data_IF_110622024748
#
_entry.id   IF_110622024748
#
_cell.length_a   1.000
_cell.length_b   1.000
_cell.length_c   1.000
_cell.angle_alpha   90.00
_cell.angle_beta   90.00
_cell.angle_gamma   90.00
#
_symmetry.space_group_name_H-M   'P 1'
#
loop_
_entity.id
_entity.type
_entity.pdbx_description
1 polymer ?
#
# COMPACT_ATOMS: atom_id res chain seq x y z
N UNK A 1 -25.49 4.94 -7.40
CA UNK A 1 -25.37 5.94 -6.47
C UNK A 1 -24.34 5.35 -5.21
N UNK A 2 -23.09 6.07 -4.40
CA UNK A 2 -21.88 5.65 -3.86
C UNK A 2 -22.54 5.11 -2.62
N UNK A 3 -21.82 4.12 -2.14
CA UNK A 3 -22.13 3.37 -0.51
C UNK A 3 -20.63 3.28 -0.18
N UNK A 4 -20.29 3.80 1.10
CA UNK A 4 -19.21 3.63 1.69
C UNK A 4 -17.88 4.44 1.34
N UNK A 5 -18.14 5.45 0.52
CA UNK A 5 -17.07 5.95 -0.25
C UNK A 5 -16.64 5.53 -1.26
N UNK A 6 -17.29 4.25 -2.37
CA UNK A 6 -17.08 3.56 -3.30
C UNK A 6 -18.08 4.00 -4.18
N UNK A 7 -17.24 4.00 -5.78
CA UNK A 7 -18.71 3.94 -6.96
C UNK A 7 -19.07 2.72 -7.11
N UNK A 8 -19.66 2.56 -6.61
CA UNK A 8 -20.28 0.86 -7.06
C UNK A 8 -20.74 0.74 -8.60
N UNK A 9 -21.35 1.94 -9.08
CA UNK A 9 -21.27 1.78 -10.55
C UNK A 9 -20.05 1.64 -11.44
N UNK A 10 -18.83 2.14 -11.15
CA UNK A 10 -17.77 2.29 -11.89
C UNK A 10 -17.50 0.59 -11.40
N UNK A 11 -17.64 0.34 -10.56
CA UNK A 11 -17.06 -1.35 -9.88
C UNK A 11 -17.96 -2.40 -10.55
N UNK A 12 -19.54 -1.96 -11.26
CA UNK A 12 -20.40 -3.01 -11.92
C UNK A 12 -19.99 -3.11 -13.56
N UNK A 13 -19.68 -1.33 -13.67
CA UNK A 13 -18.88 -1.31 -15.14
C UNK A 13 -18.10 -2.34 -15.34
N UNK A 14 -16.94 -1.75 -15.07
CA UNK A 14 -15.66 -3.10 -14.54
C UNK A 14 -15.36 -4.20 -14.82
N UNK A 15 -16.80 -4.87 -14.20
CA UNK A 15 -17.37 -6.74 -13.73
C UNK A 15 -17.57 -6.51 -15.33
N UNK A 16 -18.63 -5.56 -16.11
CA UNK A 16 -19.01 -5.95 -16.77
C UNK A 16 -18.15 -6.02 -18.08
N UNK A 17 -17.09 -5.63 -18.28
CA UNK A 17 -15.61 -5.06 -19.15
C UNK A 17 -15.19 -6.41 -18.50
N UNK A 18 -14.85 -6.90 -17.59
CA UNK A 18 -14.18 -8.12 -17.24
C UNK A 18 -14.32 -9.44 -17.89
N UNK A 19 -16.02 -9.35 -17.64
CA UNK A 19 -16.98 -10.72 -18.17
C UNK A 19 -16.49 -10.64 -19.80
N UNK A 20 -16.64 -9.39 -20.37
CA UNK A 20 -16.13 -9.43 -21.93
C UNK A 20 -14.82 -9.56 -22.47
N UNK A 21 -13.91 -9.39 -21.75
CA UNK A 21 -12.72 -9.48 -21.69
C UNK A 21 -11.91 -10.06 -20.51
N UNK A 22 -11.46 -11.24 -20.26
CA UNK A 22 -11.04 -11.47 -19.00
C UNK A 22 -9.31 -11.10 -18.94
N UNK A 23 -8.68 -10.60 -19.78
CA UNK A 23 -7.74 -9.59 -19.90
C UNK A 23 -7.83 -8.66 -19.32
N UNK A 24 -9.02 -7.76 -19.14
CA UNK A 24 -9.21 -6.70 -18.41
C UNK A 24 -9.02 -6.59 -17.05
N UNK A 25 -8.64 -7.90 -16.34
CA UNK A 25 -8.56 -8.33 -15.12
C UNK A 25 -7.15 -8.08 -14.68
N UNK A 26 -6.23 -8.08 -15.62
CA UNK A 26 -4.56 -8.45 -15.34
C UNK A 26 -4.20 -6.83 -15.50
N UNK A 27 -3.55 -6.54 -14.01
CA UNK A 27 -3.11 -5.35 -14.12
C UNK A 27 -1.51 -5.41 -13.70
N UNK A 28 -0.97 -4.89 -13.94
CA UNK A 28 0.58 -4.86 -13.45
C UNK A 28 0.61 -3.60 -12.72
N UNK A 29 0.93 -3.29 -11.80
CA UNK A 29 1.95 -2.29 -10.62
C UNK A 29 3.34 -2.42 -10.72
N UNK A 30 3.91 -1.06 -10.68
CA UNK A 30 5.13 -1.09 -10.62
C UNK A 30 5.42 -0.04 -9.96
N UNK A 31 6.68 0.16 -9.03
CA UNK A 31 7.06 1.09 -8.11
C UNK A 31 8.59 0.87 -8.28
N UNK A 32 8.95 2.16 -8.75
CA UNK A 32 10.40 2.15 -8.94
C UNK A 32 11.07 3.19 -8.16
N UNK A 33 12.33 3.18 -7.16
CA UNK A 33 12.98 4.40 -6.18
C UNK A 33 14.66 3.62 -6.82
N UNK A 34 15.04 5.50 -5.77
CA UNK A 34 16.71 4.69 -5.53
C UNK A 34 17.15 5.03 -4.15
N UNK A 35 17.78 4.74 -3.65
CA UNK A 35 18.67 4.60 -2.93
C UNK A 35 19.49 6.35 -3.14
N UNK A 36 19.53 6.89 -1.92
CA UNK A 36 19.99 8.13 -1.66
C UNK A 36 21.30 8.13 -0.86
N UNK A 37 22.17 8.60 -1.80
CA UNK A 37 23.44 8.45 -1.17
C UNK A 37 23.89 9.72 -0.38
N UNK A 38 23.49 10.45 -0.84
CA UNK A 38 23.89 11.91 0.51
C UNK A 38 23.84 11.83 1.49
N UNK A 39 24.47 12.54 2.50
CA UNK A 39 23.95 12.43 3.91
C UNK A 39 23.07 13.74 4.28
N UNK A 40 22.44 12.92 5.45
CA UNK A 40 20.96 13.88 5.63
C UNK A 40 20.32 13.93 5.36
N UNK A 41 19.76 13.19 4.12
CA UNK A 41 19.00 12.88 3.16
C UNK A 41 18.11 11.59 3.82
N UNK A 42 16.51 11.39 3.53
CA UNK A 42 16.04 9.97 3.33
C UNK A 42 17.29 9.26 2.83
N UNK A 43 16.84 7.54 2.84
CA UNK A 43 17.56 7.07 2.56
C UNK A 43 17.17 6.34 0.65
N UNK A 44 15.93 6.78 0.90
CA UNK A 44 15.07 6.15 -0.29
C UNK A 44 14.11 6.74 -0.79
N UNK A 45 14.40 7.06 -2.34
CA UNK A 45 12.76 7.58 -2.76
C UNK A 45 12.72 6.87 -3.75
N UNK A 46 10.82 6.52 -3.57
CA UNK A 46 10.07 6.90 -5.32
C UNK A 46 8.99 7.69 -5.46
N UNK A 47 8.89 7.73 -6.49
CA UNK A 47 7.75 8.20 -7.19
C UNK A 47 6.73 7.31 -7.67
N UNK A 48 5.54 7.96 -7.24
CA UNK A 48 4.34 7.08 -7.09
C UNK A 48 3.17 7.83 -7.86
N UNK A 49 3.10 6.90 -9.51
CA UNK A 49 1.53 7.55 -10.72
C UNK A 49 0.67 7.17 -10.45
N UNK A 50 -0.22 7.77 -10.55
CA UNK A 50 -1.75 7.74 -9.93
C UNK A 50 -2.67 9.17 -11.12
N UNK A 51 -3.99 8.60 -11.73
CA UNK A 51 -4.88 8.80 -12.55
C UNK A 51 -4.77 10.50 -12.41
N UNK A 52 -4.73 11.21 -11.09
CA UNK A 52 -4.96 12.58 -10.63
C UNK A 52 -3.66 13.45 -10.82
N UNK A 53 -2.19 12.59 -10.33
CA UNK A 53 -1.21 13.26 -10.34
C UNK A 53 0.07 12.48 -9.77
N UNK A 54 0.98 12.50 -8.79
CA UNK A 54 1.57 11.63 -8.57
C UNK A 54 3.07 12.57 -7.26
N UNK A 55 3.07 11.62 -6.42
CA UNK A 55 3.85 11.72 -5.33
C UNK A 55 5.29 10.88 -5.63
N UNK A 56 6.14 11.68 -4.41
CA UNK A 56 7.46 11.03 -3.82
C UNK A 56 6.95 10.82 -2.75
N UNK A 57 7.34 9.17 -2.53
CA UNK A 57 7.47 8.78 -1.29
C UNK A 57 9.04 8.38 -0.87
N UNK A 58 9.32 8.77 0.39
CA UNK A 58 10.66 8.47 0.82
C UNK A 58 10.58 7.64 1.92
N UNK A 59 11.79 7.21 2.20
CA UNK A 59 11.99 5.77 3.53
C UNK A 59 13.15 5.77 3.94
N UNK A 60 13.35 5.29 5.22
CA UNK A 60 14.61 5.69 5.97
C UNK A 60 14.59 4.76 7.37
N UNK A 61 15.93 3.76 7.44
CA UNK A 61 15.79 3.01 8.17
C UNK A 61 15.84 3.62 9.78
N UNK A 62 15.33 2.76 10.83
CA UNK A 62 15.21 3.20 12.17
C UNK A 62 17.17 3.75 12.76
N UNK A 63 16.97 4.32 13.40
CA UNK A 63 18.33 4.81 14.09
C UNK A 63 19.23 3.79 14.48
N UNK A 64 18.27 2.24 15.06
CA UNK A 64 19.14 1.38 15.79
C UNK A 64 19.65 0.37 14.32
N UNK A 65 19.53 0.66 13.37
CA UNK A 65 19.62 0.03 11.96
C UNK A 65 20.77 0.69 11.09
N UNK A 66 20.90 1.84 11.55
CA UNK A 66 22.26 2.47 10.63
C UNK A 66 21.19 3.69 10.16
N UNK A 67 20.05 3.59 10.09
CA UNK A 67 19.33 4.50 9.25
C UNK A 67 19.04 6.43 9.86
N UNK A 68 18.84 7.17 9.49
CA UNK A 68 18.73 8.79 9.94
C UNK A 68 17.20 8.43 10.75
N UNK A 69 16.66 7.54 10.77
CA UNK A 69 14.77 8.19 11.40
C UNK A 69 14.10 9.29 10.81
N UNK A 70 14.81 9.30 9.66
CA UNK A 70 14.10 10.95 9.30
C UNK A 70 12.74 10.62 8.32
N UNK A 71 12.08 9.55 7.93
CA UNK A 71 11.02 8.81 7.40
C UNK A 71 10.70 7.76 8.34
N UNK A 72 9.69 7.11 7.71
CA UNK A 72 8.90 6.03 7.74
C UNK A 72 10.03 5.00 7.05
N UNK A 73 9.90 3.83 8.18
CA UNK A 73 10.67 2.56 7.72
C UNK A 73 10.10 1.98 6.54
N UNK A 74 10.86 1.02 5.48
CA UNK A 74 10.29 0.50 4.67
C UNK A 74 8.99 -0.74 5.14
N UNK A 75 8.45 -1.33 6.44
CA UNK A 75 8.01 -2.15 6.71
C UNK A 75 6.66 -1.46 7.13
N UNK A 76 6.81 -0.56 7.90
CA UNK A 76 5.65 0.30 7.74
C UNK A 76 4.98 0.50 6.12
N UNK A 77 5.25 0.87 5.25
CA UNK A 77 4.63 0.93 4.13
C UNK A 77 4.34 -0.24 3.37
N UNK A 78 4.93 -1.06 3.62
CA UNK A 78 4.16 -2.62 3.74
C UNK A 78 3.00 -2.87 4.49
N UNK A 79 2.79 -2.77 5.85
CA UNK A 79 1.91 -2.74 6.94
C UNK A 79 0.99 -2.16 6.13
N UNK A 80 0.62 -0.54 5.29
CA UNK A 80 0.26 0.46 5.31
C UNK A 80 -0.78 0.12 3.94
N UNK A 81 0.72 -0.61 3.10
CA UNK A 81 -0.52 -1.24 1.50
C UNK A 81 -1.00 -2.34 1.98
N UNK A 82 -1.24 -3.01 2.87
CA UNK A 82 -1.64 -4.61 2.99
C UNK A 82 -2.82 -3.73 4.18
N UNK A 83 -2.98 -2.81 5.05
CA UNK A 83 -3.93 -2.87 5.76
C UNK A 83 -5.09 -2.12 4.74
N UNK A 84 -4.42 -1.16 3.87
CA UNK A 84 -5.49 -0.16 3.17
C UNK A 84 -5.73 -1.30 1.72
N UNK A 85 -5.42 -1.99 1.46
CA UNK A 85 -5.81 -2.93 0.37
C UNK A 85 -7.00 -3.85 0.75
N UNK A 86 -6.94 -4.62 2.33
CA UNK A 86 -7.67 -5.49 2.71
C UNK A 86 -8.79 -4.35 2.61
N UNK A 87 -8.76 -3.34 3.68
CA UNK A 87 -9.74 -2.23 4.23
C UNK A 87 -10.94 -2.13 3.21
N UNK A 88 -10.06 -1.31 1.81
CA UNK A 88 -10.50 -1.10 0.39
C UNK A 88 -11.06 -2.63 0.04
N UNK A 89 -11.05 -3.69 -0.33
CA UNK A 89 -11.48 -4.53 -0.63
C UNK A 89 -12.68 -4.89 -0.03
N UNK A 90 -12.74 -4.79 1.42
CA UNK A 90 -13.91 -5.11 2.20
C UNK A 90 -14.89 -3.98 2.39
N UNK A 91 -14.61 -2.61 2.32
CA UNK A 91 -15.64 -1.38 2.31
C UNK A 91 -16.03 -1.72 0.77
N UNK A 92 -15.85 -2.42 -0.47
CA UNK A 92 -16.11 -2.10 -1.33
C UNK A 92 -16.99 -3.35 -1.62
N UNK A 93 -16.89 -4.57 -1.21
CA UNK A 93 -18.07 -5.53 -0.64
C UNK A 93 -18.90 -5.50 0.23
N UNK A 94 -18.79 -4.74 1.08
CA UNK A 94 -20.00 -4.32 1.67
C UNK A 94 -20.94 -3.29 0.57
N UNK A 95 -20.12 -2.43 0.27
CA UNK A 95 -20.83 -1.34 -0.82
C UNK A 95 -21.78 -2.10 -2.09
N UNK A 96 -21.37 -2.81 -2.61
CA UNK A 96 -21.90 -4.00 -3.50
C UNK A 96 -23.11 -5.01 -3.04
N UNK A 97 -22.74 -5.42 -1.73
CA UNK A 97 -23.81 -5.57 -1.18
C UNK A 97 -24.83 -4.66 -0.73
N UNK A 98 -25.14 -3.68 -0.88
CA UNK A 98 -25.93 -2.54 0.17
C UNK A 98 -25.42 -1.86 1.02
N UNK A 99 -24.49 -2.71 1.78
CA UNK A 99 -24.48 -2.79 3.26
C UNK A 99 -23.68 -1.25 4.11
N UNK A 100 -24.28 -0.13 4.07
CA UNK A 100 -23.83 0.98 4.64
C UNK A 100 -22.82 0.59 6.04
N UNK A 101 -21.79 1.17 5.90
CA UNK A 101 -20.33 0.94 7.18
C UNK A 101 -20.34 2.01 7.99
N UNK A 102 -20.69 1.64 9.38
CA UNK A 102 -20.57 2.99 10.04
C UNK A 102 -19.23 3.47 10.66
N UNK A 103 -18.78 2.50 10.51
CA UNK A 103 -16.87 2.36 10.84
C UNK A 103 -15.92 1.27 10.92
N UNK A 104 -14.86 1.40 10.13
CA UNK A 104 -14.19 0.88 9.57
C UNK A 104 -12.28 0.83 9.90
N UNK A 105 -12.12 -0.15 10.80
CA UNK A 105 -10.71 -0.09 11.38
C UNK A 105 -9.86 -0.89 10.94
N UNK A 106 -8.52 -0.89 10.84
CA UNK A 106 -7.81 -2.48 10.44
C UNK A 106 -6.51 -1.64 11.11
N UNK A 107 -6.28 -2.76 11.57
CA UNK A 107 -4.82 -2.85 12.21
C UNK A 107 -3.55 -3.48 11.66
N UNK A 108 -2.40 -3.61 11.21
CA UNK A 108 -1.59 -4.57 10.78
C UNK A 108 -0.41 -4.84 11.47
N UNK A 109 0.45 -5.39 12.10
CA UNK A 109 1.35 -5.97 12.80
C UNK A 109 2.44 -6.55 12.37
N UNK A 110 3.94 -6.40 11.89
CA UNK A 110 4.68 -7.27 12.23
C UNK A 110 5.41 -7.19 13.20
N UNK A 111 5.88 -8.98 13.50
CA UNK A 111 6.87 -9.12 14.57
C UNK A 111 7.95 -9.97 13.56
N UNK A 112 9.13 -9.43 13.69
CA UNK A 112 10.67 -9.98 13.04
C UNK A 112 11.81 -10.24 14.11
N UNK A 113 12.52 -11.28 14.34
CA UNK A 113 13.38 -11.51 14.73
C UNK A 113 14.81 -11.17 13.84
N UNK A 114 15.70 -10.50 14.61
CA UNK A 114 16.80 -9.73 13.59
C UNK A 114 18.24 -10.40 13.60
N UNK A 115 17.99 -11.44 14.71
CA UNK A 115 18.77 -12.53 15.10
C UNK A 115 19.63 -13.05 13.60
N UNK A 116 18.43 -13.56 13.07
CA UNK A 116 19.25 -14.36 11.54
C UNK A 116 20.04 -12.82 10.44
N UNK A 117 18.75 -11.95 10.54
CA UNK A 117 19.32 -10.75 9.46
C UNK A 117 20.99 -10.19 9.91
N UNK A 118 21.34 -10.44 10.92
CA UNK A 118 22.45 -9.78 11.79
C UNK A 118 23.62 -10.88 12.05
N UNK A 119 23.46 -12.41 11.31
CA UNK A 119 24.34 -13.06 11.39
C UNK A 119 24.23 -14.09 12.78
N UNK A 120 23.38 -13.69 13.51
CA UNK A 120 23.39 -14.26 14.97
C UNK A 120 22.94 -15.31 15.40
N UNK A 121 22.05 -16.00 14.32
CA UNK A 121 21.47 -17.42 14.50
C UNK A 121 21.45 -17.73 13.26
N UNK A 122 21.69 -19.58 13.38
CA UNK A 122 21.85 -20.33 12.03
C UNK A 122 20.51 -20.60 11.57
#
# INVERSE_FOLDING_TARGET
MGVNNVNTEAVMAFVADVQRDPQAAKKRKRVEGEWVLEEGQPQFRARLEYPAGADVVEADGAPFMGGGGRKPDPIQYCLYGLASCFAGTFATLAAMEGIALKKLIVAAENRVDLSRTLGLSS
#
